data_IF_345195487628
#
_entry.id   IF_345195487628
#
_cell.length_a   1.000
_cell.length_b   1.000
_cell.length_c   1.000
_cell.angle_alpha   90.00
_cell.angle_beta   90.00
_cell.angle_gamma   90.00
#
_symmetry.space_group_name_H-M   'P 1'
#
loop_
_entity.id
_entity.type
_entity.pdbx_description
1 polymer ?
#
# COMPACT_ATOMS: atom_id res chain seq x y z
N UNK A 1 7.30 9.68 -4.69
CA UNK A 1 7.98 8.81 -4.92
C UNK A 1 7.80 7.09 -4.86
N UNK A 2 6.88 7.09 -4.29
CA UNK A 2 5.64 5.83 -3.79
C UNK A 2 5.39 5.62 -5.09
N UNK A 3 4.83 6.07 -5.99
CA UNK A 3 3.97 6.10 -6.84
C UNK A 3 4.63 5.87 -7.78
N UNK A 4 6.09 6.70 -8.30
CA UNK A 4 6.95 6.31 -9.30
C UNK A 4 7.60 4.61 -9.29
N UNK A 5 7.78 4.54 -8.14
CA UNK A 5 8.69 3.58 -7.59
C UNK A 5 7.74 2.41 -8.18
N UNK A 6 6.46 2.17 -7.81
CA UNK A 6 5.41 1.36 -7.85
C UNK A 6 5.38 1.32 -9.58
N UNK A 7 5.21 2.27 -10.11
CA UNK A 7 4.77 2.09 -11.70
C UNK A 7 6.18 1.64 -12.19
N UNK A 8 7.00 1.65 -11.81
CA UNK A 8 8.09 0.98 -12.75
C UNK A 8 8.75 -0.29 -12.21
N UNK A 9 7.95 -0.80 -11.40
CA UNK A 9 7.83 -2.42 -10.71
C UNK A 9 6.84 -3.30 -12.13
N UNK A 10 5.56 -2.21 -12.14
CA UNK A 10 4.39 -2.36 -12.70
C UNK A 10 5.04 -2.66 -14.09
N UNK A 11 6.07 -1.66 -14.64
CA UNK A 11 6.32 -1.87 -16.33
C UNK A 11 7.17 -3.25 -15.93
N UNK A 12 7.96 -3.38 -15.24
CA UNK A 12 8.92 -4.57 -15.56
C UNK A 12 7.81 -6.19 -15.21
N UNK A 13 6.84 -5.83 -14.30
CA UNK A 13 6.11 -7.20 -14.37
C UNK A 13 5.51 -7.00 -16.04
N UNK A 14 4.46 -6.52 -16.32
CA UNK A 14 4.62 -6.23 -17.90
C UNK A 14 5.05 -6.70 -18.81
N UNK A 15 6.71 -6.33 -18.78
CA UNK A 15 7.43 -6.75 -20.14
C UNK A 15 7.97 -8.15 -19.62
N UNK A 16 7.82 -8.46 -18.33
CA UNK A 16 8.19 -9.97 -18.25
C UNK A 16 7.44 -10.83 -18.41
N UNK A 17 5.88 -10.64 -18.17
CA UNK A 17 4.19 -11.47 -18.22
C UNK A 17 4.52 -11.26 -20.20
N UNK A 18 5.09 -10.33 -20.78
CA UNK A 18 4.47 -10.34 -22.78
C UNK A 18 4.06 -9.06 -22.92
N UNK A 19 3.21 -8.89 -21.88
CA UNK A 19 2.32 -7.77 -22.01
C UNK A 19 1.80 -6.52 -22.77
N UNK A 20 1.27 -6.38 -23.66
CA UNK A 20 1.40 -4.88 -24.33
C UNK A 20 1.93 -3.25 -23.13
N UNK A 21 2.29 -2.75 -23.78
CA UNK A 21 2.95 -1.55 -22.70
C UNK A 21 1.92 -0.71 -22.29
N UNK A 22 1.21 -1.04 -23.14
CA UNK A 22 -0.59 -0.03 -22.85
C UNK A 22 -1.02 -0.52 -21.23
N UNK A 23 -0.70 -1.49 -21.28
CA UNK A 23 -1.13 -2.11 -20.08
C UNK A 23 -0.39 -1.42 -18.85
N UNK A 24 0.68 -0.77 -18.73
CA UNK A 24 1.59 -0.63 -17.64
C UNK A 24 1.31 1.00 -17.70
N UNK A 25 0.84 1.57 -18.74
CA UNK A 25 0.42 2.98 -18.64
C UNK A 25 -0.88 2.83 -17.96
N UNK A 26 -2.10 2.16 -18.33
CA UNK A 26 -3.24 2.00 -18.18
C UNK A 26 -3.26 1.74 -16.20
N UNK A 27 -2.68 1.06 -16.21
CA UNK A 27 -2.67 0.77 -14.60
C UNK A 27 -2.08 1.92 -13.76
N UNK A 28 -1.48 2.37 -14.08
CA UNK A 28 -0.64 3.59 -13.52
C UNK A 28 -2.02 5.35 -13.44
N UNK A 29 -2.45 4.94 -14.91
CA UNK A 29 -3.35 5.84 -14.82
C UNK A 29 -4.54 5.50 -13.63
N UNK A 30 -5.11 4.09 -14.14
CA UNK A 30 -6.26 3.93 -13.10
C UNK A 30 -6.13 3.90 -11.27
N UNK A 31 -4.69 2.91 -11.33
CA UNK A 31 -3.84 3.55 -10.04
C UNK A 31 -4.07 4.49 -9.12
N UNK A 32 -3.38 5.49 -9.55
CA UNK A 32 -3.26 6.90 -9.41
C UNK A 32 -4.31 7.67 -8.89
N UNK A 33 -5.54 7.72 -10.07
CA UNK A 33 -6.28 8.54 -9.91
C UNK A 33 -7.55 7.80 -9.05
N UNK A 34 -7.46 6.65 -9.17
CA UNK A 34 -8.53 6.29 -8.03
C UNK A 34 -7.55 5.80 -6.37
N UNK A 35 -6.46 6.31 -6.12
CA UNK A 35 -6.32 6.00 -5.08
C UNK A 35 -6.11 7.32 -4.90
N UNK A 36 -5.59 8.51 -5.67
CA UNK A 36 -5.92 10.09 -5.23
C UNK A 36 -7.45 10.35 -5.12
N UNK A 37 -8.87 9.78 -5.93
CA UNK A 37 -9.81 10.33 -5.50
C UNK A 37 -10.25 9.88 -4.22
N UNK A 38 -10.33 8.27 -3.96
CA UNK A 38 -10.37 7.10 -3.28
C UNK A 38 -10.36 8.05 -1.68
N UNK A 39 -8.76 9.18 -1.81
CA UNK A 39 -8.30 9.31 -0.03
C UNK A 39 -9.04 10.34 0.09
N UNK A 40 -9.44 11.29 -1.46
CA UNK A 40 -10.34 12.70 -0.38
C UNK A 40 -11.75 12.50 -0.66
N UNK A 41 -12.44 11.45 -1.52
CA UNK A 41 -13.89 11.10 -0.85
C UNK A 41 -13.74 10.20 0.10
N UNK A 42 -12.66 9.21 0.54
CA UNK A 42 -12.99 8.98 2.21
C UNK A 42 -12.70 9.66 3.36
N UNK A 43 -12.06 10.68 3.10
CA UNK A 43 -11.80 12.10 4.01
C UNK A 43 -13.21 12.75 3.85
N UNK A 44 -13.61 13.14 3.09
CA UNK A 44 -14.91 14.16 2.52
C UNK A 44 -16.00 13.45 3.44
N UNK A 45 -16.08 12.36 3.05
CA UNK A 45 -16.96 11.25 3.74
C UNK A 45 -17.34 10.51 5.60
N UNK A 46 -16.29 10.74 5.27
CA UNK A 46 -16.23 9.67 7.13
C UNK A 46 -15.41 11.08 7.90
N UNK A 47 -15.14 12.29 7.82
CA UNK A 47 -14.41 13.04 9.17
C UNK A 47 -15.63 14.18 8.84
N UNK A 48 -15.65 14.49 7.53
CA UNK A 48 -16.87 15.77 7.48
C UNK A 48 -18.17 15.75 7.29
N UNK A 49 -18.92 14.72 6.85
CA UNK A 49 -20.05 14.28 5.58
C UNK A 49 -20.96 15.59 5.65
N UNK A 50 -21.33 16.56 6.54
CA UNK A 50 -22.20 17.36 6.78
C UNK A 50 -21.74 18.56 6.02
N UNK A 51 -20.39 18.86 6.13
CA UNK A 51 -19.76 20.10 5.33
C UNK A 51 -19.81 20.18 3.89
N UNK A 52 -19.08 18.63 3.63
CA UNK A 52 -18.84 18.49 2.43
C UNK A 52 -20.25 18.23 1.36
N UNK A 53 -21.29 17.91 2.33
CA UNK A 53 -22.92 17.71 1.61
C UNK A 53 -23.08 18.76 1.24
N UNK A 54 -22.92 19.79 2.23
CA UNK A 54 -23.25 21.08 2.21
C UNK A 54 -23.08 22.01 1.06
N UNK A 55 -21.50 21.89 1.19
CA UNK A 55 -20.36 22.76 0.15
C UNK A 55 -19.46 21.62 -1.04
N UNK A 56 -20.75 21.13 -2.23
CA UNK A 56 -19.74 20.06 -2.63
C UNK A 56 -18.36 20.52 -3.66
N UNK A 57 -18.41 21.56 -3.47
CA UNK A 57 -17.34 22.21 -4.36
C UNK A 57 -16.24 22.18 -3.99
N UNK A 58 -16.07 22.03 -2.50
CA UNK A 58 -14.91 21.96 -1.58
C UNK A 58 -14.40 20.65 -1.66
N UNK A 59 -15.11 19.55 -1.76
CA UNK A 59 -14.29 18.73 -2.27
C UNK A 59 -13.07 18.65 -3.23
N UNK A 60 -13.50 19.21 -4.33
CA UNK A 60 -12.62 19.93 -5.34
C UNK A 60 -11.38 20.44 -4.52
N UNK A 61 -12.02 22.01 -4.66
CA UNK A 61 -11.35 23.18 -4.04
C UNK A 61 -10.48 23.28 -2.85
N UNK A 62 -10.50 22.67 -1.86
CA UNK A 62 -10.38 22.02 -0.53
C UNK A 62 -9.15 21.18 -0.35
N UNK A 63 -8.76 20.97 -2.11
CA UNK A 63 -7.12 19.38 -1.86
C UNK A 63 -6.20 20.08 -1.36
N UNK A 64 -5.82 21.87 -1.32
CA UNK A 64 -5.00 21.66 -1.11
C UNK A 64 -4.82 22.31 0.70
N UNK A 65 -5.53 22.10 1.27
CA UNK A 65 -5.89 21.98 2.99
C UNK A 65 -5.76 21.04 3.52
N UNK A 66 -5.45 19.60 2.37
CA UNK A 66 -5.34 18.24 3.07
C UNK A 66 -6.47 17.66 3.24
N UNK A 67 -6.13 16.44 3.81
CA UNK A 67 -7.60 15.43 4.36
C UNK A 67 -8.00 14.50 3.30
N UNK A 68 -7.24 13.87 3.13
CA UNK A 68 -7.03 12.39 2.27
C UNK A 68 -7.06 11.22 3.09
N UNK A 69 -7.70 10.13 3.45
CA UNK A 69 -8.02 9.12 4.22
C UNK A 69 -7.14 8.13 3.63
N UNK A 70 -6.60 7.41 4.35
CA UNK A 70 -6.06 6.02 3.72
C UNK A 70 -6.86 4.95 3.91
N UNK A 71 -8.10 4.48 4.28
CA UNK A 71 -9.27 3.85 4.15
C UNK A 71 -9.34 3.98 2.54
N UNK A 72 -10.14 5.93 2.36
CA UNK A 72 -10.05 5.80 1.20
C UNK A 72 -9.61 5.52 0.23
N UNK A 73 -8.17 6.04 0.30
CA UNK A 73 -7.17 5.47 -1.14
C UNK A 73 -7.23 4.09 -0.76
N UNK A 74 -6.99 3.16 -0.37
CA UNK A 74 -7.28 1.49 -0.32
C UNK A 74 -9.07 0.88 -0.91
N UNK A 75 -9.71 1.33 -0.88
CA UNK A 75 -10.96 1.29 -1.61
C UNK A 75 -11.26 1.77 -3.05
N UNK A 76 -10.49 2.97 -2.90
CA UNK A 76 -10.13 3.52 -4.12
C UNK A 76 -9.61 2.82 -5.28
N UNK A 77 -8.37 2.46 -5.21
CA UNK A 77 -7.36 1.77 -5.65
C UNK A 77 -8.19 0.20 -5.88
N UNK A 78 -8.48 -0.38 -5.02
CA UNK A 78 -9.51 -1.82 -5.34
C UNK A 78 -10.55 -1.39 -6.29
N UNK A 79 -10.88 -0.26 -6.41
CA UNK A 79 -12.07 -0.25 -7.38
C UNK A 79 -11.28 0.22 -8.76
N UNK A 80 -10.52 0.68 -8.46
CA UNK A 80 -9.55 0.97 -9.95
C UNK A 80 -8.66 0.02 -10.35
N UNK A 81 -8.48 -0.63 -9.78
CA UNK A 81 -7.90 -2.32 -10.22
C UNK A 81 -8.59 -2.80 -10.80
N UNK A 82 -9.93 -3.08 -10.42
CA UNK A 82 -11.40 -3.90 -10.96
C UNK A 82 -11.30 -3.25 -12.54
N UNK A 83 -11.63 -1.67 -12.59
CA UNK A 83 -11.96 -1.00 -13.82
C UNK A 83 -10.87 -1.29 -15.06
N UNK A 84 -9.54 -1.05 -13.74
CA UNK A 84 -8.65 -1.45 -15.51
C UNK A 84 -8.49 -3.08 -15.95
N UNK A 85 -8.63 -3.92 -14.49
CA UNK A 85 -8.73 -5.42 -15.20
C UNK A 85 -10.09 -5.54 -16.05
N UNK A 86 -11.20 -5.08 -16.10
CA UNK A 86 -12.51 -5.16 -17.12
C UNK A 86 -12.01 -4.79 -17.97
N UNK A 87 -11.60 -3.79 -18.11
CA UNK A 87 -11.13 -2.65 -19.73
C UNK A 87 -9.71 -3.53 -20.33
N UNK A 88 -9.00 -4.02 -19.24
CA UNK A 88 -7.73 -4.45 -20.34
C UNK A 88 -7.95 -6.26 -20.54
N UNK A 89 -8.82 -6.86 -19.79
CA UNK A 89 -9.48 -8.40 -20.27
C UNK A 89 -8.69 -9.29 -19.33
N UNK A 90 -8.15 -8.44 -18.00
CA UNK A 90 -6.98 -8.91 -17.12
C UNK A 90 -7.89 -9.63 -16.27
N UNK A 91 -7.62 -10.82 -15.08
CA UNK A 91 -7.79 -11.38 -14.22
C UNK A 91 -7.82 -10.31 -12.97
N UNK A 92 -8.77 -9.89 -12.28
CA UNK A 92 -8.58 -9.01 -11.26
C UNK A 92 -7.38 -9.49 -10.26
N UNK A 93 -7.54 -10.46 -9.97
CA UNK A 93 -6.76 -11.38 -8.84
C UNK A 93 -4.75 -11.29 -9.24
N UNK A 94 -4.95 -11.66 -10.97
CA UNK A 94 -3.44 -11.28 -11.25
C UNK A 94 -3.11 -9.50 -11.02
N UNK A 95 -4.13 -8.56 -10.76
CA UNK A 95 -3.80 -7.31 -11.21
C UNK A 95 -3.67 -7.10 -9.13
N UNK A 96 -3.74 -8.33 -8.25
CA UNK A 96 -3.94 -8.26 -6.81
C UNK A 96 -2.98 -8.08 -6.59
N UNK A 97 -2.29 -9.36 -6.88
CA UNK A 97 -1.10 -9.93 -6.90
C UNK A 97 0.07 -8.90 -7.03
N UNK A 98 0.00 -7.90 -8.41
CA UNK A 98 1.12 -7.47 -8.49
C UNK A 98 1.82 -5.94 -7.91
N UNK A 99 -0.04 -5.65 -7.54
CA UNK A 99 -0.15 -4.35 -6.60
C UNK A 99 0.44 -4.48 -5.42
N UNK A 100 0.43 -5.98 -4.99
CA UNK A 100 0.98 -5.96 -3.27
C UNK A 100 2.61 -5.82 -3.39
N UNK A 101 3.57 -6.01 -4.37
CA UNK A 101 4.69 -5.58 -4.25
C UNK A 101 4.97 -4.57 -4.30
N UNK A 102 4.12 -3.78 -5.03
CA UNK A 102 4.24 -2.25 -5.62
C UNK A 102 3.99 -1.86 -4.35
N UNK A 103 3.07 -2.04 -3.61
CA UNK A 103 2.45 -1.65 -2.50
C UNK A 103 3.06 -1.70 -1.14
N UNK A 104 3.72 -3.24 -1.00
CA UNK A 104 5.15 -3.11 0.18
C UNK A 104 6.25 -2.24 0.22
N UNK A 105 6.93 -1.56 -1.05
CA UNK A 105 7.64 -0.64 -1.16
C UNK A 105 6.95 0.23 -1.08
N UNK A 106 5.78 1.19 -2.04
CA UNK A 106 5.37 1.90 -1.73
C UNK A 106 4.74 2.49 -0.13
N UNK A 107 4.74 1.49 0.71
CA UNK A 107 4.58 1.64 2.11
C UNK A 107 5.51 2.22 2.56
N UNK A 108 6.39 1.58 2.80
CA UNK A 108 8.21 1.57 3.18
C UNK A 108 7.87 2.69 2.77
N UNK A 109 8.31 3.76 1.86
CA UNK A 109 8.74 4.60 1.48
C UNK A 109 7.83 6.23 2.19
N UNK A 110 6.09 5.64 2.58
CA UNK A 110 5.67 6.65 3.38
C UNK A 110 5.61 6.55 4.41
N UNK A 111 5.93 5.56 5.38
CA UNK A 111 6.66 5.50 6.65
C UNK A 111 7.37 6.08 6.81
N UNK A 112 8.83 6.11 6.05
CA UNK A 112 9.77 7.41 5.86
C UNK A 112 9.36 8.63 6.08
N UNK A 113 8.53 8.80 5.08
CA UNK A 113 8.28 10.03 4.66
C UNK A 113 7.35 10.58 5.93
N UNK A 114 6.80 9.94 7.24
CA UNK A 114 6.09 9.93 8.23
C UNK A 114 7.09 10.54 9.14
N UNK A 115 8.05 9.56 9.25
CA UNK A 115 9.60 10.00 9.92
C UNK A 115 9.86 11.09 9.64
N UNK A 116 10.08 11.74 8.53
CA UNK A 116 10.92 12.72 8.07
C UNK A 116 9.55 13.82 8.32
N UNK A 117 8.87 13.86 8.23
CA UNK A 117 6.92 14.68 8.81
C UNK A 117 6.90 14.79 10.42
N UNK A 118 8.24 14.12 11.25
CA UNK A 118 7.80 14.41 12.47
C UNK A 118 6.16 14.01 13.11
N UNK A 119 5.59 12.44 12.52
CA UNK A 119 4.42 12.40 12.43
C UNK A 119 4.26 10.63 12.65
N UNK A 120 3.36 10.29 13.28
CA UNK A 120 2.42 8.80 13.70
C UNK A 120 3.53 8.04 14.28
N UNK A 121 4.59 8.65 15.27
CA UNK A 121 6.06 8.08 16.23
C UNK A 121 4.95 7.42 17.21
N UNK A 122 5.60 6.23 18.02
CA UNK A 122 5.02 5.76 18.95
C UNK A 122 5.25 6.41 20.59
N UNK A 123 4.61 5.26 21.65
CA UNK A 123 4.90 6.00 22.94
C UNK A 123 6.51 6.14 23.30
N UNK A 124 6.59 6.68 24.52
CA UNK A 124 7.77 7.01 25.43
C UNK A 124 8.54 6.11 25.27
N UNK A 125 9.44 5.90 25.95
CA UNK A 125 10.85 4.64 25.68
C UNK A 125 12.20 5.25 25.71
N UNK A 126 12.82 3.85 27.01
CA UNK A 126 14.07 4.13 27.45
C UNK A 126 15.30 3.73 26.12
N UNK A 127 14.89 2.78 25.47
CA UNK A 127 15.40 2.04 24.31
C UNK A 127 16.33 2.95 23.47
N UNK A 128 17.28 2.25 23.42
CA UNK A 128 18.69 2.96 23.13
C UNK A 128 18.97 3.79 21.64
N UNK A 129 18.07 3.33 20.33
CA UNK A 129 17.21 3.80 19.40
C UNK A 129 15.72 4.64 19.08
N UNK A 130 15.28 4.90 20.39
CA UNK A 130 14.66 5.83 20.92
C UNK A 130 14.59 7.02 20.23
N UNK A 131 13.79 7.97 19.49
CA UNK A 131 14.02 9.38 18.74
C UNK A 131 13.19 10.47 19.49
N UNK A 132 13.81 11.42 19.04
CA UNK A 132 13.60 12.74 19.69
C UNK A 132 12.52 13.32 18.27
N UNK A 133 11.64 13.63 18.31
CA UNK A 133 10.39 14.57 17.35
C UNK A 133 10.50 16.47 17.68
N UNK A 134 12.19 16.88 17.78
CA UNK A 134 12.01 17.91 17.91
C UNK A 134 10.87 19.05 17.41
N UNK A 135 10.47 18.43 16.14
CA UNK A 135 9.70 19.23 15.22
C UNK A 135 8.37 19.12 15.29
N UNK A 136 7.84 18.14 16.03
CA UNK A 136 6.60 17.27 15.93
C UNK A 136 6.36 18.63 17.15
N UNK A 137 5.11 19.25 17.37
CA UNK A 137 3.97 19.63 18.13
C UNK A 137 3.50 19.06 19.26
N UNK A 138 3.18 17.78 19.10
CA UNK A 138 2.62 16.89 19.68
C UNK A 138 3.67 16.21 20.96
N UNK A 139 4.67 15.93 20.34
CA UNK A 139 6.56 15.11 20.58
C UNK A 139 6.19 16.63 21.79
N UNK A 140 6.50 17.59 21.48
CA UNK A 140 7.13 18.81 22.07
C UNK A 140 6.04 19.10 23.76
N UNK A 141 4.94 18.56 23.29
CA UNK A 141 3.95 19.36 24.35
C UNK A 141 3.46 18.01 25.38
N UNK A 142 3.56 16.56 24.42
CA UNK A 142 3.29 15.29 25.61
C UNK A 142 4.39 14.88 25.97
N UNK A 143 5.22 14.30 25.63
CA UNK A 143 6.97 13.11 25.68
C UNK A 143 8.17 14.38 25.92
N UNK A 144 8.58 15.67 25.50
CA UNK A 144 9.52 16.18 25.53
C UNK A 144 10.25 16.38 27.23
N UNK A 145 11.03 15.84 27.74
CA UNK A 145 12.40 15.65 26.66
C UNK A 145 12.25 13.86 26.61
N UNK A 146 11.57 13.11 26.84
CA UNK A 146 11.69 12.07 26.98
C UNK A 146 11.46 11.23 25.07
N UNK A 147 12.44 10.39 25.04
CA UNK A 147 12.80 9.63 23.35
C UNK A 147 11.30 8.60 23.69
N UNK A 148 10.69 8.75 21.97
CA UNK A 148 9.58 7.62 21.35
C UNK A 148 10.04 6.81 20.58
N UNK A 149 9.32 5.81 20.34
CA UNK A 149 9.81 4.76 19.72
C UNK A 149 9.54 4.76 18.02
N UNK A 150 10.65 4.97 17.25
CA UNK A 150 10.13 5.26 16.10
C UNK A 150 9.53 3.96 15.17
N UNK A 151 8.03 4.35 16.04
CA UNK A 151 7.37 3.17 14.84
C UNK A 151 7.43 3.29 13.00
N UNK A 152 7.00 4.38 12.54
CA UNK A 152 7.78 4.86 11.25
C UNK A 152 9.06 3.49 10.81
N UNK A 153 9.92 3.77 11.50
CA UNK A 153 11.10 2.89 11.11
C UNK A 153 10.77 1.05 10.93
N UNK A 154 9.98 1.02 12.40
CA UNK A 154 9.45 -0.61 12.91
C UNK A 154 8.72 -0.81 11.29
N UNK A 155 7.54 -0.13 10.76
CA UNK A 155 6.91 -0.49 9.70
C UNK A 155 7.76 -0.67 8.62
N UNK A 156 8.42 0.39 8.11
CA UNK A 156 8.96 0.67 7.33
C UNK A 156 9.80 -0.80 6.52
N UNK A 157 10.66 -0.59 7.57
CA UNK A 157 11.63 -2.60 7.84
C UNK A 157 10.41 -3.79 7.34
N UNK A 158 9.15 -3.86 8.17
CA UNK A 158 8.34 -4.96 8.08
C UNK A 158 8.17 -5.14 6.54
N UNK A 159 7.75 -3.88 5.93
CA UNK A 159 6.92 -3.50 4.57
C UNK A 159 8.10 -3.63 3.58
N UNK A 160 9.35 -3.81 4.05
CA UNK A 160 10.58 -4.21 3.11
C UNK A 160 11.11 -5.88 3.27
N UNK A 161 10.51 -6.21 4.08
CA UNK A 161 10.84 -7.93 4.37
C UNK A 161 9.89 -8.31 3.55
N UNK A 162 8.38 -7.73 3.91
CA UNK A 162 7.34 -8.34 2.92
C UNK A 162 7.50 -7.74 1.48
N UNK A 163 7.99 -6.89 0.98
CA UNK A 163 8.15 -6.72 -0.26
C UNK A 163 9.61 -7.54 -0.99
N UNK A 164 10.76 -7.88 -0.45
CA UNK A 164 11.50 -8.67 -0.58
C UNK A 164 11.23 -10.23 -0.78
N UNK A 165 10.20 -10.66 0.49
CA UNK A 165 9.45 -12.20 0.29
C UNK A 165 8.85 -12.05 -1.23
N UNK A 166 7.85 -11.40 -1.45
CA UNK A 166 6.66 -10.93 -2.42
C UNK A 166 7.73 -11.27 -3.52
N UNK A 167 8.94 -10.26 -4.13
CA UNK A 167 9.80 -10.12 -5.13
C UNK A 167 10.05 -11.63 -5.11
N UNK A 168 10.82 -12.36 -3.86
CA UNK A 168 11.51 -13.89 -4.38
C UNK A 168 10.39 -14.35 -5.06
N UNK A 169 9.18 -15.06 -4.06
CA UNK A 169 8.42 -15.42 -4.66
C UNK A 169 7.69 -15.40 -6.45
N UNK A 170 7.63 -14.17 -6.38
CA UNK A 170 7.54 -13.29 -7.52
C UNK A 170 8.18 -14.50 -8.98
N UNK A 171 9.95 -13.68 -8.86
CA UNK A 171 11.07 -13.76 -9.30
C UNK A 171 10.97 -15.24 -9.45
N UNK A 172 11.59 -15.87 -8.35
CA UNK A 172 12.53 -16.89 -8.16
C UNK A 172 11.06 -18.01 -8.28
N UNK A 173 9.80 -18.06 -8.10
CA UNK A 173 9.35 -18.77 -7.67
C UNK A 173 8.12 -19.06 -8.70
N UNK A 174 7.55 -17.75 -9.13
CA UNK A 174 6.80 -17.48 -10.08
C UNK A 174 5.36 -17.90 -9.21
N UNK A 175 5.56 -17.88 -8.08
CA UNK A 175 4.02 -17.92 -7.70
C UNK A 175 2.46 -17.48 -8.69
N UNK A 176 2.90 -16.15 -8.47
CA UNK A 176 1.71 -14.84 -9.12
C UNK A 176 1.29 -15.84 -10.50
N UNK A 177 2.12 -16.64 -11.14
CA UNK A 177 1.23 -17.27 -12.17
C UNK A 177 0.85 -18.48 -12.23
N UNK A 178 1.21 -19.58 -11.26
CA UNK A 178 1.83 -20.42 -10.59
C UNK A 178 0.15 -20.69 -9.75
N UNK A 179 0.21 -19.87 -9.03
CA UNK A 179 -0.86 -20.02 -7.66
C UNK A 179 -1.44 -18.47 -7.21
N UNK A 180 -2.41 -18.02 -8.40
CA UNK A 180 -3.15 -16.56 -7.96
C UNK A 180 -3.39 -16.40 -6.66
N UNK A 181 -3.22 -14.96 -6.61
CA UNK A 181 -3.88 -14.49 -5.06
C UNK A 181 -2.92 -15.09 -3.56
N UNK A 182 -1.98 -15.46 -4.34
CA UNK A 182 -1.14 -16.53 -2.97
C UNK A 182 -0.26 -14.90 -2.59
N UNK A 183 0.21 -13.95 -3.54
CA UNK A 183 0.95 -12.75 -3.22
C UNK A 183 0.20 -11.98 -2.84
N UNK A 184 -1.01 -11.96 -3.22
CA UNK A 184 -2.05 -10.64 -2.72
C UNK A 184 -1.80 -11.24 -1.27
N UNK A 185 -2.61 -12.29 -0.84
CA UNK A 185 -2.79 -12.87 0.72
C UNK A 185 -1.35 -12.65 1.41
N UNK A 186 -0.32 -13.13 1.03
CA UNK A 186 0.78 -12.75 1.85
C UNK A 186 1.38 -11.18 1.85
N UNK A 187 1.23 -10.41 1.06
CA UNK A 187 1.03 -8.96 1.25
C UNK A 187 0.16 -8.61 2.34
N UNK A 188 -1.02 -8.73 2.15
CA UNK A 188 -2.03 -8.67 3.08
C UNK A 188 -1.65 -8.96 4.34
N UNK A 189 -1.25 -10.29 4.94
CA UNK A 189 -0.47 -10.44 6.14
C UNK A 189 0.57 -9.92 6.59
N UNK A 190 1.78 -9.58 5.69
CA UNK A 190 3.12 -8.56 5.86
C UNK A 190 2.76 -7.29 6.37
N UNK A 191 1.57 -6.58 5.31
CA UNK A 191 1.23 -5.30 6.10
C UNK A 191 0.10 -5.16 7.26
N UNK A 192 -1.15 -6.14 7.54
CA UNK A 192 -1.59 -5.76 8.43
C UNK A 192 -1.71 -6.72 9.81
N UNK A 193 -0.68 -7.68 9.63
CA UNK A 193 -0.06 -8.21 10.99
C UNK A 193 0.91 -7.18 11.81
N UNK A 194 1.68 -6.78 10.53
CA UNK A 194 2.32 -5.85 11.09
C UNK A 194 1.88 -4.66 11.92
N UNK A 195 1.03 -3.74 11.17
CA UNK A 195 0.30 -2.65 11.65
C UNK A 195 -0.69 -2.87 13.09
N UNK A 196 -0.95 -4.12 12.81
CA UNK A 196 -1.62 -4.56 14.26
C UNK A 196 -0.92 -4.28 15.10
N UNK A 197 0.42 -5.75 15.08
CA UNK A 197 1.26 -5.14 16.62
C UNK A 197 2.41 -4.11 16.69
N UNK A 198 2.22 -3.13 16.11
CA UNK A 198 3.18 -2.03 16.37
C UNK A 198 1.90 -0.92 16.81
N UNK A 199 0.54 -1.32 16.79
CA UNK A 199 -0.33 -0.22 16.70
C UNK A 199 -0.61 -0.23 18.47
N UNK A 200 0.27 -1.08 19.56
CA UNK A 200 -0.16 -1.28 20.65
C UNK A 200 1.06 -0.66 21.05
N UNK A 201 2.59 -0.06 20.34
CA UNK A 201 3.19 0.96 20.76
C UNK A 201 2.91 1.95 20.22
N UNK A 202 2.09 2.42 19.68
CA UNK A 202 1.72 3.81 18.81
C UNK A 202 1.10 4.61 20.11
N UNK A 203 0.97 6.05 20.02
CA UNK A 203 0.32 7.43 20.66
C UNK A 203 -0.84 6.75 19.67
N UNK A 204 -2.09 7.17 20.43
CA UNK A 204 -3.50 6.93 20.05
C UNK A 204 -3.78 8.24 18.79
N UNK A 205 -4.32 7.60 18.11
CA UNK A 205 -4.10 8.87 16.69
C UNK A 205 -5.17 10.08 17.17
N UNK A 206 -6.68 9.79 17.25
CA UNK A 206 -8.13 10.20 17.63
C UNK A 206 -8.35 10.05 19.00
N UNK A 207 -8.63 11.09 19.44
CA UNK A 207 -9.29 11.13 21.09
C UNK A 207 -10.75 10.52 21.42
N UNK A 208 -11.14 10.26 20.21
CA UNK A 208 -12.58 8.98 20.61
C UNK A 208 -11.67 7.88 20.88
N UNK A 209 -11.00 7.28 20.39
CA UNK A 209 -9.97 6.38 21.02
C UNK A 209 -9.68 5.64 22.07
N UNK A 210 -9.84 6.69 23.42
CA UNK A 210 -9.22 6.97 24.70
C UNK A 210 -10.24 5.46 25.19
N UNK A 211 -9.83 4.80 25.67
CA UNK A 211 -10.86 3.44 26.45
C UNK A 211 -10.92 2.70 25.59
N UNK A 212 -10.83 2.16 24.54
CA UNK A 212 -11.08 1.20 23.40
C UNK A 212 -10.08 0.44 23.87
N UNK A 213 -10.60 -1.16 23.68
CA UNK A 213 -9.71 -2.47 24.16
C UNK A 213 -8.71 -2.66 22.97
N UNK A 214 -8.70 -2.01 21.65
CA UNK A 214 -8.30 -1.78 20.59
C UNK A 214 -8.49 -0.83 19.51
N UNK A 215 -7.36 -0.08 19.50
CA UNK A 215 -7.57 0.95 18.72
C UNK A 215 -7.96 0.54 16.46
N UNK A 216 -8.75 1.73 16.54
CA UNK A 216 -9.15 1.92 15.16
C UNK A 216 -7.94 0.88 13.89
N UNK A 217 -6.65 1.44 14.04
CA UNK A 217 -5.87 0.53 13.06
C UNK A 217 -6.13 -1.29 13.47
N UNK A 218 -6.26 -1.20 14.54
CA UNK A 218 -6.17 -2.91 14.96
C UNK A 218 -7.75 -3.68 14.32
N UNK A 219 -8.59 -2.60 14.73
CA UNK A 219 -10.20 -2.93 14.59
C UNK A 219 -10.24 -3.52 12.58
N UNK A 220 -9.32 -2.42 11.83
CA UNK A 220 -9.38 -2.18 10.46
C UNK A 220 -8.55 -3.31 9.56
N UNK A 221 -7.33 -4.20 10.32
CA UNK A 221 -6.32 -4.82 9.97
C UNK A 221 -6.99 -6.44 10.41
N UNK A 222 -7.96 -6.33 11.24
CA UNK A 222 -8.36 -8.04 11.44
C UNK A 222 -9.07 -8.40 10.08
N UNK A 223 -9.87 -7.10 9.08
CA UNK A 223 -10.65 -7.91 7.95
C UNK A 223 -9.42 -8.28 6.87
N UNK A 224 -8.46 -7.76 7.17
CA UNK A 224 -7.52 -7.59 6.08
C UNK A 224 -6.84 -8.87 6.27
N UNK A 225 -6.36 -9.23 7.52
CA UNK A 225 -5.73 -10.52 8.11
C UNK A 225 -6.63 -11.36 7.54
N UNK A 226 -7.87 -11.43 8.04
CA UNK A 226 -8.69 -12.82 7.55
C UNK A 226 -8.35 -13.33 6.25
N UNK A 227 -9.02 -12.17 5.61
CA UNK A 227 -8.15 -12.36 4.13
C UNK A 227 -7.60 -12.31 3.12
N UNK A 228 -6.37 -11.94 4.17
CA UNK A 228 -4.78 -12.77 3.53
C UNK A 228 -4.90 -14.20 3.86
N UNK A 229 -5.25 -14.76 4.85
CA UNK A 229 -4.88 -15.87 5.44
C UNK A 229 -6.31 -17.03 4.25
N UNK A 230 -7.42 -16.27 4.54
CA UNK A 230 -8.15 -17.47 3.22
C UNK A 230 -7.88 -17.05 1.77
N UNK A 231 -7.11 -16.40 1.18
CA UNK A 231 -6.24 -16.34 -0.19
C UNK A 231 -5.16 -17.19 -0.15
N UNK A 232 -4.35 -17.12 1.01
CA UNK A 232 -3.37 -17.79 0.89
C UNK A 232 -3.80 -19.68 1.00
N UNK A 233 -5.03 -19.67 1.91
CA UNK A 233 -5.41 -21.11 2.17
C UNK A 233 -6.01 -21.72 0.76
N UNK A 234 -6.44 -20.42 0.14
CA UNK A 234 -7.84 -20.88 -0.92
C UNK A 234 -6.21 -21.17 -2.49
N UNK A 235 -5.37 -20.25 -2.21
CA UNK A 235 -4.01 -20.79 -3.28
C UNK A 235 -3.07 -21.83 -3.33
N UNK A 236 -3.53 -22.05 -1.59
CA UNK A 236 -2.56 -23.64 -1.96
C UNK A 236 -3.59 -24.76 -2.07
N UNK A 237 -4.96 -24.82 -1.88
CA UNK A 237 -6.03 -25.77 -2.07
C UNK A 237 -6.50 -25.87 -3.48
N UNK A 238 -6.36 -24.66 -4.38
CA UNK A 238 -6.38 -25.08 -5.70
C UNK A 238 -5.40 -25.70 -6.47
N UNK A 239 -5.82 -26.44 -7.17
CA UNK A 239 -4.47 -27.03 -8.19
C UNK A 239 -3.44 -26.10 -8.93
N UNK A 240 -2.57 -26.31 -9.17
CA UNK A 240 -1.67 -25.45 -9.64
C UNK A 240 -1.22 -25.22 -11.02
N UNK A 241 -1.45 -23.72 -11.56
CA UNK A 241 -1.86 -23.85 -13.03
C UNK A 241 -0.50 -23.68 -13.27
N UNK A 242 -0.57 -24.58 -14.22
CA UNK A 242 0.81 -24.50 -15.68
C UNK A 242 0.73 -23.60 -16.24
N UNK A 243 1.48 -22.27 -16.43
CA UNK A 243 1.68 -21.00 -16.85
C UNK A 243 2.08 -21.00 -18.02
N UNK A 244 1.31 -20.78 -19.31
CA UNK A 244 2.05 -20.33 -20.08
C UNK A 244 3.22 -20.30 -20.65
N UNK A 245 3.76 -20.38 -21.55
CA UNK A 245 5.23 -19.74 -21.91
C UNK A 245 5.36 -18.12 -22.15
N UNK A 246 5.95 -17.49 -22.02
CA UNK A 246 6.20 -16.16 -21.65
C UNK A 246 6.74 -16.13 -23.24
N UNK A 247 6.10 -14.91 -23.98
CA UNK A 247 6.53 -14.81 -25.93
C UNK A 247 7.95 -13.98 -25.28
N UNK A 248 8.95 -14.77 -25.77
CA UNK A 248 10.10 -14.31 -25.95
C UNK A 248 10.21 -12.77 -26.62
N UNK A 249 10.49 -11.54 -25.64
CA UNK A 249 10.13 -10.14 -26.12
C UNK A 249 10.97 -9.87 -28.04
N UNK A 250 10.76 -9.50 -28.54
CA UNK A 250 11.14 -9.70 -29.90
C UNK A 250 12.25 -9.14 -29.74
N UNK A 251 13.58 -9.84 -30.49
CA UNK A 251 14.96 -9.03 -30.30
C UNK A 251 14.64 -7.63 -30.92
N UNK A 252 15.55 -6.59 -30.16
CA UNK A 252 15.23 -5.25 -29.98
C UNK A 252 16.12 -5.61 -31.58
N UNK A 253 15.29 -4.94 -32.33
CA UNK A 253 15.63 -4.00 -33.93
C UNK A 253 16.95 -3.47 -33.65
N UNK A 254 18.22 -4.12 -34.57
CA UNK A 254 19.40 -2.68 -34.16
C UNK A 254 19.22 -1.30 -34.95
N UNK A 255 19.19 -0.82 -33.55
CA UNK A 255 19.02 1.12 -34.55
C UNK A 255 20.11 0.84 -35.92
N UNK A 256 19.10 1.53 -36.67
CA UNK A 256 20.04 1.77 -37.85
C UNK A 256 20.93 3.57 -37.73
N UNK A 257 22.27 3.14 -37.38
CA UNK A 257 22.95 4.26 -37.77
C UNK A 257 22.64 5.35 -38.52
N UNK A 258 22.11 5.87 -38.39
CA UNK A 258 22.05 7.37 -39.34
C UNK A 258 23.50 7.67 -39.56
N UNK A 259 23.84 7.76 -40.99
CA UNK A 259 25.17 8.21 -41.25
C UNK A 259 24.75 9.36 -41.84
#
# INVERSE_FOLDING_TARGET
LAILIGAKFFDNFVRREGLPQKVSESIFIYGTLATILGARLGHCLFYDPMEYLSKPWTIITGFRDGGMASHGAAIGLLIGLWLFSRKNKLPYIWSLDRIMIAVGIGGAVVRLGNLFNSEIFGMATTLPWGFEFVRSAKWVNEFAPAAVHPTQIYEALCYLITFGILCWLYYAKDIARRRPGILFGIGLLGIFLTRFFIEFIKTEQEAFEQGWVLDMGQWLSIPFIVLGIYMIYRGLSEPEVTPAPVPKAPAATPKKKKR
#
